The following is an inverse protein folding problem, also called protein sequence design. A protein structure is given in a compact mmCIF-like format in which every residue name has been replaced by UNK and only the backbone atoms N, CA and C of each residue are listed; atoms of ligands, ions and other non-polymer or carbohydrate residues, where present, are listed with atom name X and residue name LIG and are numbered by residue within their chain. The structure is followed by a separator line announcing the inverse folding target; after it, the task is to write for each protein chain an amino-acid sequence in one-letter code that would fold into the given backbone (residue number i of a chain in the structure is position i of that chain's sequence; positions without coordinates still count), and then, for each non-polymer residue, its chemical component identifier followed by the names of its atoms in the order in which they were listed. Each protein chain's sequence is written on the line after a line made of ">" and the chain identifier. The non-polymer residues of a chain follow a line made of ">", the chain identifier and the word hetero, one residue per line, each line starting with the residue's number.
data_IF_950444197271
#
_entry.id   IF_950444197271
#
_cell.length_a   1.000
_cell.length_b   1.000
_cell.length_c   1.000
_cell.angle_alpha   90.00
_cell.angle_beta   90.00
_cell.angle_gamma   90.00
#
_symmetry.space_group_name_H-M   'P 1'
#
loop_
_entity.id
_entity.type
_entity.pdbx_description
1 polymer ?
#
# COMPACT_ATOMS: atom_id res chain seq x y z
N UNK A 1 -14.54 32.39 -26.92
CA UNK A 1 -14.24 31.21 -26.20
C UNK A 1 -13.29 30.39 -25.81
N UNK A 2 -12.43 30.34 -24.58
CA UNK A 2 -11.02 29.83 -24.87
C UNK A 2 -11.33 28.41 -24.16
N UNK A 3 -10.93 27.79 -25.01
CA UNK A 3 -10.26 26.24 -24.45
C UNK A 3 -9.48 26.46 -23.63
N UNK A 4 -9.08 25.91 -22.72
CA UNK A 4 -7.86 26.19 -21.61
C UNK A 4 -6.59 24.91 -21.79
N UNK A 5 -5.61 25.36 -22.42
CA UNK A 5 -4.63 24.38 -22.68
C UNK A 5 -4.04 24.13 -21.65
N UNK A 6 -4.58 22.65 -21.19
CA UNK A 6 -4.20 21.65 -19.98
C UNK A 6 -2.59 21.61 -20.03
N UNK A 7 -2.19 22.55 -19.41
CA UNK A 7 -0.32 22.87 -19.61
C UNK A 7 -0.08 21.51 -18.39
N UNK A 8 0.05 19.79 -19.25
CA UNK A 8 0.46 18.75 -18.62
C UNK A 8 2.08 19.06 -18.47
N UNK A 9 2.41 19.81 -17.16
CA UNK A 9 4.11 19.83 -16.71
C UNK A 9 4.61 18.76 -16.16
N UNK A 10 3.91 17.69 -16.74
CA UNK A 10 4.58 16.15 -16.11
C UNK A 10 5.58 16.37 -16.66
N UNK A 11 6.84 16.12 -15.63
CA UNK A 11 8.51 15.95 -16.73
C UNK A 11 8.35 15.18 -16.89
N UNK A 12 8.69 14.77 -18.05
CA UNK A 12 8.69 13.94 -19.44
C UNK A 12 9.99 13.10 -18.95
N UNK A 13 9.86 11.27 -18.64
CA UNK A 13 10.40 10.68 -18.36
C UNK A 13 11.50 10.65 -18.95
N UNK A 14 12.94 10.75 -17.95
CA UNK A 14 13.96 10.96 -18.42
C UNK A 14 14.43 9.82 -19.60
N UNK A 15 15.32 9.44 -20.19
CA UNK A 15 15.50 8.44 -20.91
C UNK A 15 16.24 7.00 -20.16
N UNK A 16 16.55 7.39 -19.01
CA UNK A 16 17.03 6.47 -17.87
C UNK A 16 15.45 6.16 -17.48
N UNK A 17 14.61 6.42 -17.07
CA UNK A 17 13.43 6.00 -16.81
C UNK A 17 12.62 5.66 -17.94
N UNK A 18 12.66 5.75 -19.06
CA UNK A 18 12.46 4.86 -20.48
C UNK A 18 12.99 3.52 -20.41
N UNK A 19 14.42 3.87 -20.16
CA UNK A 19 14.97 2.35 -19.96
C UNK A 19 14.75 1.44 -18.77
N UNK A 20 14.80 1.97 -17.66
CA UNK A 20 13.90 1.39 -16.62
C UNK A 20 12.39 0.95 -16.90
N UNK A 21 11.35 1.78 -17.37
CA UNK A 21 10.47 0.88 -17.80
C UNK A 21 10.38 -0.23 -18.73
N UNK A 22 11.25 0.11 -19.56
CA UNK A 22 11.74 -1.07 -20.93
C UNK A 22 11.99 -2.64 -20.20
N UNK A 23 13.10 -2.50 -19.12
CA UNK A 23 13.67 -3.22 -18.31
C UNK A 23 12.62 -4.27 -17.37
N UNK A 24 11.61 -3.05 -16.90
CA UNK A 24 10.82 -3.85 -15.86
C UNK A 24 9.45 -5.14 -16.61
N UNK A 25 9.47 -3.90 -17.99
CA UNK A 25 8.26 -4.55 -18.74
C UNK A 25 8.90 -5.67 -19.13
N UNK A 26 10.07 -6.45 -20.21
CA UNK A 26 10.63 -7.49 -20.53
C UNK A 26 11.26 -8.36 -18.67
N UNK A 27 11.42 -8.08 -17.79
CA UNK A 27 11.32 -9.22 -16.88
C UNK A 27 9.90 -9.47 -16.54
N UNK A 28 8.97 -8.76 -16.35
CA UNK A 28 7.70 -9.20 -16.83
C UNK A 28 7.45 -10.16 -17.78
N UNK A 29 7.36 -9.35 -18.60
CA UNK A 29 6.92 -10.94 -19.92
C UNK A 29 7.95 -12.03 -19.44
N UNK A 30 9.20 -11.48 -19.43
CA UNK A 30 9.94 -13.04 -19.10
C UNK A 30 9.43 -14.24 -17.77
N UNK A 31 8.92 -13.77 -16.59
CA UNK A 31 8.46 -14.23 -15.67
C UNK A 31 6.93 -14.77 -15.91
N UNK A 32 6.39 -14.17 -17.03
CA UNK A 32 5.14 -14.50 -17.10
C UNK A 32 5.18 -15.84 -18.26
N UNK A 33 6.11 -15.82 -19.26
CA UNK A 33 6.52 -17.19 -20.60
C UNK A 33 7.00 -18.29 -19.02
N UNK A 34 7.74 -17.82 -18.22
CA UNK A 34 7.99 -19.30 -17.29
C UNK A 34 6.63 -19.69 -16.44
N UNK A 35 5.63 -18.61 -15.95
CA UNK A 35 4.86 -19.19 -15.66
C UNK A 35 3.79 -20.42 -16.76
N UNK A 36 4.11 -19.77 -17.42
CA UNK A 36 3.09 -20.18 -18.71
C UNK A 36 3.83 -21.64 -19.13
N UNK A 37 5.15 -21.57 -18.79
CA UNK A 37 5.74 -23.01 -19.35
C UNK A 37 5.87 -24.29 -18.09
N UNK A 38 5.72 -23.63 -16.55
CA UNK A 38 5.69 -24.42 -16.01
C UNK A 38 4.61 -23.74 -14.65
N UNK A 39 3.33 -23.67 -15.62
CA UNK A 39 2.34 -23.89 -15.02
C UNK A 39 1.45 -24.48 -13.73
N UNK A 40 2.19 -26.11 -13.68
CA UNK A 40 1.88 -26.61 -12.49
C UNK A 40 2.25 -26.52 -11.17
N UNK A 41 3.88 -25.31 -11.53
CA UNK A 41 4.84 -24.99 -10.05
C UNK A 41 4.25 -23.64 -9.60
N UNK A 42 4.14 -23.64 -8.29
CA UNK A 42 3.58 -22.53 -7.56
C UNK A 42 4.50 -21.21 -8.06
N UNK A 43 6.27 -21.69 -8.14
CA UNK A 43 7.13 -20.71 -7.74
C UNK A 43 7.22 -19.74 -8.87
N UNK A 44 7.26 -19.94 -10.31
CA UNK A 44 7.21 -18.94 -11.17
C UNK A 44 5.94 -17.95 -10.69
N UNK A 45 4.28 -18.88 -10.48
CA UNK A 45 3.12 -17.54 -10.13
C UNK A 45 3.75 -17.14 -8.95
N UNK A 46 4.41 -16.90 -7.93
CA UNK A 46 4.79 -16.13 -6.54
C UNK A 46 5.76 -15.49 -7.09
N UNK A 47 6.81 -15.95 -7.94
CA UNK A 47 7.76 -14.76 -8.14
C UNK A 47 7.20 -13.72 -9.18
N UNK A 48 6.17 -14.16 -10.26
CA UNK A 48 5.43 -12.62 -10.67
C UNK A 48 4.68 -11.67 -10.44
N UNK A 49 4.03 -12.74 -8.91
CA UNK A 49 2.92 -11.80 -8.37
C UNK A 49 3.58 -10.96 -7.48
N UNK A 50 5.16 -11.10 -6.83
CA UNK A 50 5.90 -10.00 -6.75
C UNK A 50 6.56 -9.19 -7.19
N UNK A 51 6.59 -9.50 -8.27
CA UNK A 51 7.34 -8.40 -9.06
C UNK A 51 5.64 -7.46 -9.94
N UNK A 52 5.09 -8.00 -9.79
CA UNK A 52 3.55 -7.02 -10.67
C UNK A 52 3.42 -6.68 -9.11
N UNK A 53 3.76 -6.83 -7.76
CA UNK A 53 3.45 -6.19 -6.11
C UNK A 53 4.24 -4.89 -6.50
N UNK A 54 5.47 -4.77 -6.70
CA UNK A 54 6.51 -4.06 -6.59
C UNK A 54 6.15 -2.64 -7.27
N UNK A 55 6.07 -3.55 -8.90
CA UNK A 55 5.58 -2.32 -10.43
C UNK A 55 4.62 -2.17 -10.22
N UNK A 56 3.70 -1.92 -9.41
CA UNK A 56 2.17 -1.72 -9.22
C UNK A 56 1.42 -2.03 -10.80
N UNK A 57 1.90 -3.68 -11.09
CA UNK A 57 1.38 -4.29 -12.76
C UNK A 57 0.60 -5.18 -12.28
N UNK A 58 -0.18 -5.10 -11.18
CA UNK A 58 -1.45 -5.83 -10.81
C UNK A 58 -2.32 -6.05 -11.94
N UNK A 59 -3.37 -5.08 -12.22
CA UNK A 59 -4.09 -5.01 -13.00
C UNK A 59 -4.20 -5.77 -13.83
N UNK A 60 -2.68 -5.69 -14.87
CA UNK A 60 -2.24 -6.33 -16.14
C UNK A 60 -1.77 -7.59 -15.99
N UNK A 61 -1.57 -7.81 -14.79
CA UNK A 61 -1.38 -9.47 -14.12
C UNK A 61 -2.65 -10.10 -14.42
N UNK A 62 -3.27 -9.47 -13.67
CA UNK A 62 -5.07 -10.59 -13.56
C UNK A 62 -5.76 -10.17 -15.11
N UNK A 63 -5.71 -9.09 -15.88
CA UNK A 63 -5.97 -9.05 -17.20
C UNK A 63 -5.52 -10.38 -17.93
N UNK A 64 -4.05 -10.20 -17.95
CA UNK A 64 -3.68 -12.06 -18.63
C UNK A 64 -4.11 -13.10 -17.98
N UNK A 65 -4.43 -13.57 -16.54
CA UNK A 65 -4.72 -14.68 -16.40
C UNK A 65 -6.47 -14.62 -16.70
N UNK A 66 -7.15 -13.42 -16.74
CA UNK A 66 -8.49 -13.18 -17.31
C UNK A 66 -9.01 -13.91 -18.47
N UNK A 67 -7.92 -13.60 -19.64
CA UNK A 67 -8.13 -13.76 -20.91
C UNK A 67 -7.53 -15.88 -20.90
N UNK A 68 -7.20 -16.38 -19.65
CA UNK A 68 -6.84 -17.87 -19.89
C UNK A 68 -8.16 -18.50 -18.80
N UNK A 69 -9.14 -17.89 -18.30
CA UNK A 69 -10.34 -18.27 -17.46
C UNK A 69 -10.93 -19.28 -18.35
N UNK A 70 -10.96 -18.85 -19.79
CA UNK A 70 -11.75 -19.54 -20.62
C UNK A 70 -11.26 -20.50 -21.56
N UNK A 71 -9.92 -21.15 -21.03
CA UNK A 71 -9.44 -22.24 -21.12
C UNK A 71 -9.82 -23.69 -20.50
N UNK A 72 -10.01 -24.70 -21.10
CA UNK A 72 -11.18 -25.50 -19.97
C UNK A 72 -9.80 -26.35 -19.55
N UNK A 73 -8.76 -26.33 -19.75
CA UNK A 73 -7.63 -27.01 -18.26
C UNK A 73 -7.12 -26.35 -17.90
N UNK A 74 -6.80 -24.61 -17.84
CA UNK A 74 -5.96 -23.92 -17.21
C UNK A 74 -7.19 -22.94 -16.55
N UNK A 75 -8.05 -22.81 -16.56
CA UNK A 75 -9.30 -21.73 -16.03
C UNK A 75 -9.41 -22.24 -14.60
N UNK A 76 -9.67 -22.95 -14.34
CA UNK A 76 -10.00 -23.67 -13.12
C UNK A 76 -8.54 -23.25 -12.02
N UNK A 77 -7.55 -23.40 -12.23
CA UNK A 77 -6.31 -22.62 -11.87
C UNK A 77 -6.05 -21.50 -11.74
N UNK A 78 -6.12 -21.03 -13.05
CA UNK A 78 -6.37 -19.11 -13.35
C UNK A 78 -7.33 -18.29 -12.57
N UNK A 79 -8.20 -18.43 -12.39
CA UNK A 79 -9.54 -18.15 -11.40
C UNK A 79 -9.18 -18.44 -9.97
N UNK A 80 -8.53 -19.57 -9.54
CA UNK A 80 -8.16 -19.49 -8.09
C UNK A 80 -7.17 -18.88 -7.72
N UNK A 81 -5.70 -17.81 -9.05
CA UNK A 81 -4.79 -17.39 -8.80
C UNK A 81 -5.11 -15.75 -8.95
N UNK A 82 -6.52 -15.36 -9.74
CA UNK A 82 -6.42 -14.05 -10.03
C UNK A 82 -7.37 -13.89 -8.35
N UNK A 83 -8.28 -15.00 -7.71
CA UNK A 83 -8.63 -14.21 -6.11
C UNK A 83 -7.47 -14.64 -5.29
N UNK A 84 -6.45 -15.36 -5.59
CA UNK A 84 -5.45 -15.18 -3.97
C UNK A 84 -4.72 -13.77 -4.73
N UNK A 85 -4.34 -13.35 -6.08
CA UNK A 85 -3.56 -11.92 -6.33
C UNK A 85 -4.50 -10.70 -5.74
N UNK A 86 -6.08 -11.45 -5.93
CA UNK A 86 -7.09 -9.69 -5.13
C UNK A 86 -6.86 -10.00 -3.70
N UNK A 87 -6.94 -10.91 -3.49
CA UNK A 87 -6.79 -10.66 -1.60
C UNK A 87 -5.34 -10.85 -1.74
N UNK A 88 -4.52 -10.79 -1.87
CA UNK A 88 -3.20 -10.22 -1.55
C UNK A 88 -2.87 -8.53 -1.87
N UNK A 89 -3.60 -8.00 -2.98
CA UNK A 89 -3.80 -6.80 -3.03
C UNK A 89 -4.77 -6.24 -1.85
N UNK A 90 -5.63 -6.73 -1.53
CA UNK A 90 -6.97 -6.23 -0.87
C UNK A 90 -5.98 -6.35 1.07
N UNK A 91 -5.22 -7.13 0.70
CA UNK A 91 -4.43 -6.85 1.95
C UNK A 91 -3.37 -5.77 2.57
N UNK A 92 -2.85 -5.59 0.89
CA UNK A 92 -1.53 -4.68 1.14
C UNK A 92 -2.21 -3.39 1.29
N UNK A 93 -3.27 -3.26 0.70
CA UNK A 93 -4.28 -1.96 0.59
C UNK A 93 -4.60 -1.67 2.37
N UNK A 94 -5.05 -2.89 2.54
CA UNK A 94 -5.66 -2.32 4.32
C UNK A 94 -4.40 -2.65 5.10
N UNK A 95 -3.34 -2.94 4.60
CA UNK A 95 -1.54 -2.90 5.54
C UNK A 95 -0.98 -1.20 5.30
N UNK A 96 -0.75 -0.63 4.20
CA UNK A 96 -0.99 0.70 4.47
C UNK A 96 -1.76 1.41 4.80
N UNK A 97 -3.36 1.26 5.23
CA UNK A 97 -4.16 1.98 5.64
C UNK A 97 -3.68 2.42 7.06
N UNK A 98 -2.78 1.93 8.06
CA UNK A 98 -2.18 2.30 9.63
C UNK A 98 -1.28 1.68 9.45
N UNK A 99 -0.23 2.50 10.20
CA UNK A 99 0.60 2.52 11.21
C UNK A 99 0.46 2.28 11.88
N UNK A 100 1.10 1.17 12.69
CA UNK A 100 0.00 0.62 14.05
C UNK A 100 0.88 1.26 15.36
N UNK A 101 -0.51 1.87 15.71
CA UNK A 101 -0.59 2.55 16.65
C UNK A 101 0.61 2.52 17.61
N UNK A 102 1.87 3.62 17.86
CA UNK A 102 3.12 3.35 18.31
C UNK A 102 2.49 2.93 19.95
N UNK A 103 2.67 1.75 20.59
CA UNK A 103 2.82 1.79 22.03
C UNK A 103 2.54 3.20 22.64
N UNK A 104 1.71 4.35 22.83
CA UNK A 104 2.01 5.06 23.59
C UNK A 104 2.77 5.04 25.15
N UNK A 105 4.43 5.53 24.87
CA UNK A 105 5.23 4.79 25.74
C UNK A 105 4.40 5.19 27.31
N UNK A 106 4.34 4.50 28.33
CA UNK A 106 3.70 5.05 29.37
C UNK A 106 4.44 5.63 29.85
N UNK A 107 5.64 6.62 29.52
CA UNK A 107 6.23 8.09 30.33
C UNK A 107 4.77 9.27 29.68
N UNK A 108 4.40 8.75 28.62
CA UNK A 108 3.24 9.93 28.41
C UNK A 108 2.19 9.90 29.07
N UNK A 109 1.32 8.95 29.39
CA UNK A 109 0.53 8.78 30.21
C UNK A 109 0.82 9.06 31.39
N UNK A 110 2.03 8.89 32.29
CA UNK A 110 2.49 9.82 33.45
C UNK A 110 2.58 11.17 33.41
N UNK A 111 3.31 11.49 32.18
CA UNK A 111 3.28 13.07 31.84
C UNK A 111 2.15 13.72 31.91
N UNK A 112 0.77 13.04 30.89
CA UNK A 112 -0.57 13.71 31.04
C UNK A 112 -0.74 13.56 32.78
N UNK A 113 -0.70 12.37 33.41
CA UNK A 113 -1.11 12.79 34.32
C UNK A 113 -0.74 13.53 35.96
N UNK A 114 0.62 13.91 35.80
CA UNK A 114 1.18 15.11 36.39
C UNK A 114 1.23 16.32 35.93
N UNK A 115 1.15 16.66 34.45
CA UNK A 115 0.29 17.64 34.14
C UNK A 115 -1.09 17.65 34.61
N UNK A 116 -1.92 17.21 35.01
CA UNK A 116 -3.49 17.46 35.22
C UNK A 116 -3.27 18.05 36.75
N UNK A 117 -2.61 16.94 37.76
CA UNK A 117 -2.76 17.27 39.12
C UNK A 117 -2.29 18.63 39.30
N UNK A 118 -0.77 18.96 38.28
CA UNK A 118 -0.30 20.47 38.57
C UNK A 118 -1.68 21.36 38.26
N UNK A 119 -2.35 21.29 36.91
CA UNK A 119 -3.20 22.30 36.89
C UNK A 119 -4.41 22.11 37.92
N UNK A 120 -4.68 21.30 38.28
CA UNK A 120 -5.64 20.33 39.43
C UNK A 120 -5.26 21.52 40.71
N UNK A 121 -3.85 21.58 41.11
CA UNK A 121 -3.16 21.91 42.36
C UNK A 121 -3.13 23.72 42.49
N UNK A 122 -2.81 23.94 41.37
CA UNK A 122 -2.75 25.67 41.41
C UNK A 122 -4.23 26.21 40.86
N UNK A 123 -5.61 25.39 40.43
CA UNK A 123 -6.71 26.00 40.53
C UNK A 123 -6.86 25.98 41.74
N UNK A 124 -6.70 24.65 42.53
CA UNK A 124 -7.54 24.82 43.77
C UNK A 124 -6.76 25.85 44.76
N UNK A 125 -5.35 26.39 44.72
CA UNK A 125 -4.70 26.98 45.46
C UNK A 125 -5.16 28.28 45.04
N UNK A 126 -5.38 28.97 43.62
CA UNK A 126 -5.92 30.26 43.03
C UNK A 126 -7.21 30.33 43.73
N UNK A 127 -8.39 29.20 43.91
CA UNK A 127 -9.91 29.32 44.50
C UNK A 127 -9.26 29.53 45.66
N UNK A 128 -8.48 29.13 46.61
CA UNK A 128 -8.78 29.11 47.97
C UNK A 128 -8.00 30.49 48.38
N UNK A 129 -7.13 30.71 47.70
CA UNK A 129 -5.55 31.84 47.93
C UNK A 129 -6.27 33.30 47.40
N UNK A 130 -7.30 33.26 46.24
CA UNK A 130 -7.55 34.56 45.52
C UNK A 130 -8.96 35.37 46.69
N UNK A 131 -9.77 33.76 47.02
CA UNK A 131 -10.75 35.03 47.92
C UNK A 131 -10.06 35.26 49.35
N UNK A 132 -8.95 34.88 49.50
CA UNK A 132 -8.85 35.45 50.91
C UNK A 132 -7.97 36.74 51.08
N UNK A 133 -7.67 37.37 49.98
CA UNK A 133 -7.04 38.17 49.37
C UNK A 133 -8.55 39.36 49.13
N UNK A 134 -9.33 39.15 48.87
CA UNK A 134 -10.64 40.56 49.13
C UNK A 134 -10.91 40.85 50.64
#
# INVERSE_FOLDING_TARGET
>A
MTVSEVQDDAPSPSPEELAEIGDHDAIFEALWKRCLEAWEDDKPHNAILEHALKSEKLPDLAGRYRDLKDDAEKGAKADKRINAIVVAATQMMMATKTPPRTKTPWQWNVAAVLFFLVVITYLGYALVYLPHRR
#
